data_IF_129363200863
#
_entry.id   IF_129363200863
#
_cell.length_a   1.000
_cell.length_b   1.000
_cell.length_c   1.000
_cell.angle_alpha   90.00
_cell.angle_beta   90.00
_cell.angle_gamma   90.00
#
_symmetry.space_group_name_H-M   'P 1'
#
loop_
_entity.id
_entity.type
_entity.pdbx_description
1 polymer ?
#
# COMPACT_ATOMS: atom_id res chain seq x y z
N UNK A 1 0.37 8.62 -20.51
CA UNK A 1 1.46 8.53 -19.86
C UNK A 1 2.38 9.72 -19.30
N UNK A 2 2.21 10.95 -18.98
CA UNK A 2 2.08 12.00 -18.07
C UNK A 2 1.56 10.86 -16.82
N UNK A 3 0.08 10.73 -16.76
CA UNK A 3 -0.23 10.00 -15.37
C UNK A 3 0.29 9.25 -15.08
N UNK A 4 0.93 8.38 -15.12
CA UNK A 4 1.59 7.32 -14.72
C UNK A 4 3.15 7.52 -14.54
N UNK A 5 3.44 8.65 -14.80
CA UNK A 5 5.19 9.58 -14.37
C UNK A 5 4.48 9.87 -13.18
N UNK A 6 3.35 10.84 -13.20
CA UNK A 6 3.10 11.54 -11.94
C UNK A 6 2.23 10.72 -10.68
N UNK A 7 1.68 9.28 -10.70
CA UNK A 7 1.86 8.31 -10.07
C UNK A 7 2.81 7.91 -9.67
N UNK A 8 3.70 7.52 -10.18
CA UNK A 8 5.25 7.07 -9.68
C UNK A 8 5.60 7.80 -8.83
N UNK A 9 5.95 9.00 -9.21
CA UNK A 9 5.91 10.23 -8.66
C UNK A 9 5.82 10.49 -7.26
N UNK A 10 4.03 10.92 -7.50
CA UNK A 10 3.58 10.69 -6.20
C UNK A 10 3.77 9.27 -5.26
N UNK A 11 3.65 8.01 -5.61
CA UNK A 11 3.61 6.97 -4.92
C UNK A 11 4.63 6.50 -4.57
N UNK A 12 5.92 7.50 -4.91
CA UNK A 12 7.32 7.37 -4.34
C UNK A 12 7.63 8.31 -3.39
N UNK A 13 7.11 9.72 -3.77
CA UNK A 13 7.36 10.89 -2.69
C UNK A 13 6.89 10.59 -0.79
N UNK A 14 5.69 9.56 -1.00
CA UNK A 14 4.91 9.31 0.03
C UNK A 14 6.22 8.84 1.33
N UNK A 15 6.79 8.30 0.83
CA UNK A 15 7.89 7.31 1.88
C UNK A 15 8.71 8.13 2.33
N UNK A 16 9.30 9.12 1.38
CA UNK A 16 10.11 10.57 2.12
C UNK A 16 9.63 11.75 2.87
N UNK A 17 7.83 11.54 2.32
CA UNK A 17 7.19 12.18 3.25
C UNK A 17 7.08 12.17 4.62
N UNK A 18 6.81 10.77 4.97
CA UNK A 18 6.40 9.77 5.86
C UNK A 18 7.69 10.11 7.43
N UNK A 19 9.24 10.04 5.81
CA UNK A 19 10.41 10.57 7.02
C UNK A 19 10.39 11.52 6.98
N UNK A 20 10.00 12.65 6.58
CA UNK A 20 9.67 14.16 7.31
C UNK A 20 8.98 14.99 7.97
N UNK A 21 7.69 13.62 8.27
CA UNK A 21 7.16 14.05 9.42
C UNK A 21 8.28 14.50 11.17
N UNK A 22 8.82 13.04 10.51
CA UNK A 22 9.49 12.59 11.96
C UNK A 22 10.54 13.45 11.84
N UNK A 23 11.37 14.06 11.17
CA UNK A 23 12.32 15.39 11.16
C UNK A 23 11.20 16.64 11.18
N UNK A 24 10.31 17.20 10.92
CA UNK A 24 9.70 18.00 11.18
C UNK A 24 8.50 18.02 12.52
N UNK A 25 8.31 16.79 12.86
CA UNK A 25 7.81 16.64 14.67
C UNK A 25 6.44 16.92 14.20
N UNK A 26 5.97 15.91 13.33
CA UNK A 26 4.35 16.76 12.11
C UNK A 26 4.02 14.94 13.36
N UNK A 27 2.72 15.42 14.01
CA UNK A 27 1.90 13.75 14.14
C UNK A 27 1.61 13.31 12.93
N UNK A 28 1.98 12.04 12.78
CA UNK A 28 1.83 11.31 11.28
C UNK A 28 0.35 10.86 11.40
N UNK A 29 -0.26 10.47 12.39
CA UNK A 29 -1.41 10.05 12.38
C UNK A 29 -2.69 10.94 12.36
N UNK A 30 -2.54 12.57 12.75
CA UNK A 30 -3.27 13.92 12.24
C UNK A 30 -2.77 14.08 10.51
N UNK A 31 -1.97 13.68 10.13
CA UNK A 31 -1.19 13.71 8.84
C UNK A 31 -1.74 12.74 7.88
N UNK A 32 -1.92 11.57 8.59
CA UNK A 32 -2.73 10.59 7.49
C UNK A 32 -4.15 10.56 7.64
N UNK A 33 -4.95 11.42 8.62
CA UNK A 33 -6.41 11.60 8.79
C UNK A 33 -6.76 12.51 8.06
N UNK A 34 -5.88 13.90 7.20
CA UNK A 34 -5.49 15.15 6.91
C UNK A 34 -5.84 14.62 5.56
N UNK A 35 -4.86 13.56 4.94
CA UNK A 35 -4.73 12.95 3.66
C UNK A 35 -6.01 12.40 3.38
N UNK A 36 -6.87 11.76 4.20
CA UNK A 36 -8.49 10.84 3.75
C UNK A 36 -8.94 12.37 3.59
N UNK A 37 -9.52 13.04 4.51
CA UNK A 37 -10.11 14.48 4.44
C UNK A 37 -9.64 15.15 2.89
N UNK A 38 -8.69 15.03 2.61
CA UNK A 38 -8.10 15.96 1.78
C UNK A 38 -8.51 15.02 0.15
N UNK A 39 -8.27 14.18 0.16
CA UNK A 39 -8.82 12.81 -0.59
C UNK A 39 -10.20 12.43 -0.84
N UNK A 40 -11.00 12.79 0.48
CA UNK A 40 -12.74 13.23 0.26
C UNK A 40 -13.24 13.79 -0.30
N UNK A 41 -12.18 14.94 0.15
CA UNK A 41 -12.82 16.18 -0.66
C UNK A 41 -12.91 16.69 -1.56
N UNK A 42 -11.63 16.29 -2.59
CA UNK A 42 -11.10 16.34 -4.07
C UNK A 42 -12.12 15.01 -4.60
N UNK A 43 -12.34 13.81 -4.17
CA UNK A 43 -13.27 12.75 -4.47
C UNK A 43 -14.58 13.25 -4.93
N UNK A 44 -15.08 14.11 -3.99
CA UNK A 44 -16.30 14.91 -4.13
C UNK A 44 -16.42 15.61 -5.14
N UNK A 45 -15.49 16.91 -4.97
CA UNK A 45 -15.50 18.19 -5.88
C UNK A 45 -15.26 17.96 -7.45
N UNK A 46 -14.39 16.25 -7.63
CA UNK A 46 -14.39 16.01 -9.44
C UNK A 46 -15.48 14.83 -9.46
N UNK A 47 -16.17 14.51 -8.64
CA UNK A 47 -17.12 13.32 -8.89
C UNK A 47 -18.55 14.27 -9.63
N UNK A 48 -18.87 13.44 -11.10
CA UNK A 48 -20.12 14.35 -11.48
C UNK A 48 -21.20 13.67 -11.44
N UNK A 49 -21.41 12.81 -10.73
CA UNK A 49 -22.47 11.94 -10.48
C UNK A 49 -23.68 12.25 -9.56
N UNK A 50 -24.70 11.97 -8.91
CA UNK A 50 -25.41 11.88 -7.89
C UNK A 50 -24.96 11.04 -6.64
N UNK A 51 -24.71 11.76 -5.62
CA UNK A 51 -24.34 11.13 -4.52
C UNK A 51 -25.77 10.58 -3.80
N UNK A 52 -26.09 9.94 -3.49
CA UNK A 52 -26.98 9.16 -2.64
C UNK A 52 -26.75 8.40 -1.57
N UNK A 53 -26.28 8.92 -0.14
CA UNK A 53 -26.02 8.06 0.28
C UNK A 53 -26.59 7.16 0.96
N UNK A 54 -28.14 6.89 1.01
CA UNK A 54 -28.87 5.60 1.05
C UNK A 54 -29.09 4.85 0.23
N UNK A 55 -28.87 5.48 -1.02
CA UNK A 55 -27.93 4.10 -2.19
C UNK A 55 -26.71 3.56 -1.99
N UNK A 56 -25.87 4.53 -1.39
CA UNK A 56 -24.29 3.81 -1.78
C UNK A 56 -24.27 2.63 -0.32
N UNK A 57 -24.70 2.85 0.44
CA UNK A 57 -24.94 2.11 1.99
C UNK A 57 -25.54 0.85 1.48
N UNK A 58 -26.23 0.25 0.13
CA UNK A 58 -27.26 -0.86 -0.14
C UNK A 58 -26.05 -1.37 -1.36
N UNK A 59 -24.90 -0.71 -1.95
CA UNK A 59 -24.14 -1.32 -2.07
C UNK A 59 -23.55 -2.31 -1.86
N UNK A 60 -23.28 -3.47 -2.73
CA UNK A 60 -22.68 -4.56 -2.33
C UNK A 60 -21.09 -4.56 -1.52
N UNK A 61 -20.48 -3.19 -2.29
CA UNK A 61 -18.92 -3.07 -2.01
C UNK A 61 -18.82 -2.41 -0.96
N UNK A 62 -19.60 -1.81 -0.22
CA UNK A 62 -19.92 -0.61 0.72
C UNK A 62 -19.27 -1.46 2.36
N UNK A 63 -19.64 -2.28 2.86
CA UNK A 63 -19.42 -2.81 3.65
C UNK A 63 -17.73 -3.39 3.62
N UNK A 64 -16.90 -4.12 2.40
CA UNK A 64 -15.86 -3.98 1.82
C UNK A 64 -14.57 -2.68 1.81
N UNK A 65 -15.30 -1.95 1.53
CA UNK A 65 -14.82 -0.39 1.46
C UNK A 65 -14.60 0.19 2.42
N UNK A 66 -15.28 0.32 3.13
CA UNK A 66 -15.51 0.63 4.88
C UNK A 66 -14.19 -0.02 5.96
N UNK A 67 -14.13 -1.28 5.59
CA UNK A 67 -13.12 -2.22 6.09
C UNK A 67 -12.07 -1.73 6.00
N UNK A 68 -11.72 -1.76 4.13
CA UNK A 68 -10.89 -1.43 3.26
C UNK A 68 -10.48 0.23 4.63
N UNK A 69 -11.27 1.33 4.85
CA UNK A 69 -11.13 2.37 5.08
C UNK A 69 -9.76 2.19 6.28
N UNK A 70 -10.19 1.67 7.38
CA UNK A 70 -9.81 1.09 8.46
C UNK A 70 -8.38 0.86 8.57
N UNK A 71 -8.60 -0.42 7.21
CA UNK A 71 -7.08 -0.93 7.24
C UNK A 71 -5.88 -0.24 6.01
N UNK A 72 -6.10 0.79 5.77
CA UNK A 72 -5.95 1.85 4.96
C UNK A 72 -4.78 2.55 5.50
N UNK A 73 -5.41 3.11 7.15
CA UNK A 73 -5.33 3.96 8.29
C UNK A 73 -3.73 3.13 8.95
N UNK A 74 -4.68 2.64 9.20
CA UNK A 74 -3.47 1.52 10.12
C UNK A 74 -2.22 0.96 9.00
N UNK A 75 -2.14 0.46 8.00
CA UNK A 75 -1.17 0.14 7.29
C UNK A 75 -0.33 1.32 7.39
N UNK A 76 -1.06 2.77 6.78
CA UNK A 76 0.01 3.72 6.58
C UNK A 76 0.74 4.30 7.80
N UNK A 77 0.05 3.89 8.97
CA UNK A 77 0.84 4.20 9.93
C UNK A 77 2.01 2.87 10.31
N UNK A 78 1.99 2.15 9.93
CA UNK A 78 3.03 0.86 9.82
C UNK A 78 4.13 1.49 9.05
N UNK A 79 3.87 1.58 7.68
CA UNK A 79 4.66 2.20 6.77
C UNK A 79 5.66 3.82 7.01
N UNK A 80 4.78 4.80 7.45
CA UNK A 80 5.22 6.05 8.24
C UNK A 80 6.76 5.38 9.55
N UNK A 81 5.66 4.02 10.16
CA UNK A 81 6.32 3.51 11.38
C UNK A 81 7.91 3.47 10.76
N UNK A 82 7.74 2.54 9.99
CA UNK A 82 8.80 1.51 9.10
C UNK A 82 9.77 2.69 8.42
N UNK A 83 9.26 3.67 7.57
CA UNK A 83 10.16 4.73 7.33
C UNK A 83 11.05 5.24 7.93
N UNK A 84 10.45 5.72 9.26
CA UNK A 84 11.14 6.94 10.11
C UNK A 84 11.82 6.07 10.93
N UNK A 85 11.67 4.65 11.33
CA UNK A 85 12.57 4.03 12.53
C UNK A 85 13.33 3.07 11.48
N UNK A 86 13.26 2.45 10.55
CA UNK A 86 14.28 1.96 9.94
C UNK A 86 14.84 1.92 8.48
N UNK A 87 13.84 2.98 8.13
CA UNK A 87 13.90 3.85 6.94
C UNK A 87 13.25 3.55 5.26
N UNK A 88 13.26 4.66 4.73
CA UNK A 88 12.26 4.74 3.60
C UNK A 88 12.56 3.64 2.84
N UNK A 89 13.60 3.22 2.09
CA UNK A 89 13.73 2.20 1.12
C UNK A 89 13.85 0.89 1.57
N UNK A 90 13.30 0.34 3.30
CA UNK A 90 12.60 -0.58 3.73
C UNK A 90 11.29 -0.62 3.69
N UNK A 91 10.75 0.63 4.21
CA UNK A 91 8.77 0.54 3.89
C UNK A 91 8.77 0.59 2.30
N UNK A 92 9.48 1.31 1.35
CA UNK A 92 8.91 1.07 -0.18
C UNK A 92 9.13 0.18 -0.65
N UNK A 93 10.28 -0.73 -0.38
CA UNK A 93 10.59 -2.32 -0.57
C UNK A 93 9.29 -2.73 -0.32
N UNK A 94 9.51 -3.47 0.91
CA UNK A 94 7.92 -4.28 1.85
C UNK A 94 6.87 -3.97 1.35
N UNK A 95 6.48 -2.69 0.82
CA UNK A 95 4.81 -2.33 0.07
C UNK A 95 5.16 -2.87 -1.13
N UNK A 96 6.10 -2.11 -1.74
CA UNK A 96 6.20 -2.81 -3.62
C UNK A 96 6.20 -4.28 -4.10
N UNK A 97 6.70 -4.88 -3.11
CA UNK A 97 6.79 -6.61 -3.17
C UNK A 97 5.61 -7.50 -2.33
N UNK A 98 4.92 -6.53 -1.35
CA UNK A 98 3.15 -7.26 -1.28
C UNK A 98 2.12 -7.66 -2.43
N UNK A 99 2.84 -7.15 -3.65
CA UNK A 99 2.14 -7.41 -5.02
C UNK A 99 1.69 -8.82 -5.18
N UNK A 100 2.82 -10.20 -4.90
CA UNK A 100 3.21 -11.09 -4.77
C UNK A 100 1.76 -11.83 -4.03
N UNK A 101 1.23 -11.25 -2.80
CA UNK A 101 0.32 -11.67 -2.75
C UNK A 101 -1.44 -11.83 -3.31
N UNK A 102 -1.73 -9.98 -3.61
CA UNK A 102 -2.55 -10.32 -4.84
C UNK A 102 -2.70 -11.10 -6.13
N UNK A 103 -1.16 -11.28 -6.25
CA UNK A 103 -1.16 -12.07 -7.83
C UNK A 103 -1.03 -13.76 -7.28
N UNK A 104 -0.64 -14.22 -6.71
CA UNK A 104 -0.79 -15.57 -5.89
C UNK A 104 -2.78 -15.51 -5.33
N UNK A 105 -3.43 -14.82 -5.05
CA UNK A 105 -4.95 -14.85 -4.74
C UNK A 105 -5.31 -14.72 -5.69
N UNK A 106 -5.19 -14.11 -6.57
CA UNK A 106 -6.01 -13.78 -8.17
C UNK A 106 -5.69 -15.31 -8.60
N UNK A 107 -4.61 -15.72 -8.71
CA UNK A 107 -4.72 -17.11 -9.52
C UNK A 107 -5.15 -18.50 -8.76
N UNK A 108 -5.48 -18.02 -7.49
CA UNK A 108 -5.80 -19.04 -6.64
C UNK A 108 -6.96 -19.40 -6.62
N UNK A 109 -8.11 -18.29 -6.63
CA UNK A 109 -9.41 -17.87 -6.63
C UNK A 109 -10.25 -17.35 -8.13
N UNK A 110 -9.44 -16.96 -8.77
CA UNK A 110 -10.35 -17.12 -9.78
C UNK A 110 -9.64 -17.43 -11.44
N UNK A 111 -8.66 -18.81 -11.00
CA UNK A 111 -8.20 -19.22 -11.97
C UNK A 111 -7.55 -18.90 -12.87
N UNK A 112 -6.34 -17.49 -12.99
CA UNK A 112 -6.39 -16.95 -13.69
C UNK A 112 -5.01 -17.66 -14.38
N UNK A 113 -4.94 -17.69 -15.35
CA UNK A 113 -3.76 -18.54 -16.20
C UNK A 113 -2.74 -17.91 -16.14
N UNK A 114 -1.73 -18.17 -15.61
CA UNK A 114 -0.37 -17.94 -15.45
C UNK A 114 0.32 -18.00 -16.45
N UNK A 115 0.69 -17.23 -17.37
CA UNK A 115 1.57 -17.28 -18.94
C UNK A 115 3.15 -17.36 -18.25
N UNK A 116 3.81 -17.90 -18.91
CA UNK A 116 4.88 -18.00 -18.89
C UNK A 116 5.84 -16.51 -18.25
N UNK A 117 5.64 -15.80 -19.12
CA UNK A 117 5.89 -14.03 -18.73
C UNK A 117 5.21 -13.51 -17.17
N UNK A 118 3.87 -13.85 -16.55
CA UNK A 118 3.50 -13.87 -15.74
C UNK A 118 4.88 -13.82 -14.34
N UNK A 119 4.86 -15.52 -14.60
CA UNK A 119 5.48 -16.38 -14.26
C UNK A 119 7.24 -15.91 -13.66
N UNK A 120 8.10 -15.53 -14.86
CA UNK A 120 9.18 -14.87 -15.33
C UNK A 120 9.22 -13.31 -14.09
N UNK A 121 7.78 -12.68 -14.44
CA UNK A 121 8.25 -11.28 -13.53
C UNK A 121 8.04 -11.22 -12.31
N UNK A 122 7.12 -12.40 -12.00
CA UNK A 122 7.03 -12.96 -10.32
C UNK A 122 8.49 -12.98 -9.80
N UNK A 123 9.48 -14.11 -10.49
CA UNK A 123 10.53 -14.03 -10.18
C UNK A 123 11.51 -13.18 -10.11
N UNK A 124 11.41 -11.98 -11.16
CA UNK A 124 12.02 -11.31 -11.06
C UNK A 124 12.09 -10.49 -10.13
N UNK A 125 10.57 -9.76 -9.99
CA UNK A 125 10.37 -9.27 -8.74
C UNK A 125 10.39 -9.77 -7.34
N UNK A 126 11.19 -11.00 -6.77
CA UNK A 126 10.90 -11.40 -5.91
C UNK A 126 12.62 -11.29 -5.80
N UNK A 127 13.83 -11.15 -6.76
CA UNK A 127 15.13 -10.81 -7.01
C UNK A 127 15.18 -9.79 -6.63
N UNK A 128 14.11 -8.70 -7.09
CA UNK A 128 14.39 -7.24 -6.96
C UNK A 128 14.43 -7.43 -5.27
N UNK A 129 13.56 -7.57 -4.66
CA UNK A 129 13.12 -7.29 -3.36
C UNK A 129 14.45 -7.59 -2.76
N UNK A 130 14.88 -9.17 -3.08
CA UNK A 130 16.51 -9.63 -2.47
C UNK A 130 17.18 -8.41 -2.11
N UNK A 131 17.97 -8.42 -3.82
CA UNK A 131 19.36 -7.70 -3.86
C UNK A 131 18.62 -5.75 -3.21
N UNK A 132 17.33 -5.29 -3.45
CA UNK A 132 17.12 -3.71 -2.80
C UNK A 132 16.85 -4.25 -1.39
N UNK A 133 16.74 -5.40 -0.42
CA UNK A 133 16.62 -5.59 0.66
C UNK A 133 18.23 -5.80 1.63
N UNK A 134 19.25 -6.35 0.34
CA UNK A 134 20.82 -6.21 1.44
C UNK A 134 21.22 -5.30 1.54
N UNK A 135 21.39 -4.94 2.42
CA UNK A 135 22.20 -3.75 3.12
C UNK A 135 24.12 -4.32 3.11
N UNK A 136 24.91 -3.25 2.66
CA UNK A 136 26.59 -3.79 2.80
C UNK A 136 26.86 -4.04 4.22
N UNK A 137 26.18 -3.08 4.85
CA UNK A 137 26.88 -3.39 6.19
C UNK A 137 26.06 -4.13 6.97
N UNK A 138 27.28 -4.91 8.14
CA UNK A 138 26.93 -5.61 9.38
C UNK A 138 26.18 -5.14 10.24
N UNK A 139 24.87 -4.71 10.32
CA UNK A 139 24.01 -3.82 10.86
C UNK A 139 23.26 -5.23 11.58
N UNK A 140 23.64 -5.44 12.91
CA UNK A 140 22.76 -6.92 13.79
C UNK A 140 21.24 -6.42 13.82
N UNK A 141 20.70 -6.46 12.98
CA UNK A 141 19.50 -6.10 12.68
C UNK A 141 18.33 -7.17 13.80
N UNK A 142 18.32 -6.48 14.98
CA UNK A 142 17.13 -7.07 16.12
C UNK A 142 16.17 -7.89 15.49
N UNK A 143 15.48 -9.22 15.51
CA UNK A 143 14.85 -9.44 15.06
C UNK A 143 13.43 -8.88 15.27
N UNK A 144 13.27 -8.08 16.26
CA UNK A 144 11.98 -7.24 16.77
C UNK A 144 11.96 -5.94 15.59
N UNK A 145 12.82 -5.61 15.45
CA UNK A 145 13.04 -4.74 13.77
C UNK A 145 12.03 -4.73 12.72
N UNK A 146 13.02 -6.59 12.50
CA UNK A 146 11.89 -6.73 11.23
C UNK A 146 10.26 -6.76 11.39
N UNK A 147 9.81 -6.83 12.30
CA UNK A 147 8.24 -6.92 12.68
C UNK A 147 7.50 -6.24 11.90
N UNK A 148 7.93 -4.53 11.98
CA UNK A 148 7.67 -3.77 11.16
C UNK A 148 7.21 -3.95 9.52
N UNK A 149 8.62 -4.16 8.77
CA UNK A 149 8.28 -4.16 6.97
C UNK A 149 7.63 -6.14 6.68
N UNK A 150 7.72 -6.75 7.96
CA UNK A 150 6.59 -7.77 7.72
C UNK A 150 4.99 -7.26 8.01
N UNK A 151 4.89 -6.40 8.64
CA UNK A 151 3.54 -6.39 9.00
C UNK A 151 3.10 -5.09 7.75
N UNK A 152 3.99 -4.37 7.54
CA UNK A 152 3.94 -3.34 5.84
C UNK A 152 3.46 -4.88 5.03
N UNK A 153 4.43 -5.59 4.54
CA UNK A 153 4.34 -6.33 3.30
C UNK A 153 2.79 -7.06 3.49
N UNK A 154 2.36 -7.65 4.80
CA UNK A 154 1.01 -8.55 5.08
C UNK A 154 0.27 -7.27 4.70
N UNK A 155 -0.01 -6.35 5.37
CA UNK A 155 -0.96 -5.38 5.26
C UNK A 155 -1.29 -4.84 4.13
N UNK A 156 0.12 -4.26 3.45
CA UNK A 156 -0.44 -3.93 2.40
C UNK A 156 -0.98 -4.79 1.36
N UNK A 157 -0.65 -6.04 1.26
CA UNK A 157 -0.51 -7.29 -0.05
C UNK A 157 -2.47 -7.48 0.15
N UNK A 158 -2.80 -6.90 1.75
CA UNK A 158 -4.15 -7.68 2.15
C UNK A 158 -5.01 -6.57 1.56
N UNK A 159 -4.53 -5.11 1.54
CA UNK A 159 -5.01 -4.20 1.12
C UNK A 159 -5.21 -4.42 -0.47
N UNK A 160 -3.96 -4.49 -1.07
CA UNK A 160 -4.20 -4.74 -2.68
C UNK A 160 -5.49 -6.21 -2.96
N UNK A 161 -5.21 -6.98 -2.77
CA UNK A 161 -6.20 -8.45 -2.84
C UNK A 161 -7.49 -7.70 -2.52
N UNK A 162 -7.98 -7.03 -1.09
CA UNK A 162 -9.03 -7.04 -0.71
C UNK A 162 -9.42 -5.75 -1.72
N UNK A 163 -8.76 -4.57 -2.53
CA UNK A 163 -9.44 -3.77 -3.46
C UNK A 163 -9.88 -4.53 -4.81
N UNK A 164 -8.72 -5.48 -5.36
CA UNK A 164 -9.14 -6.57 -6.55
C UNK A 164 -10.80 -7.28 -6.04
N UNK A 165 -10.72 -7.52 -4.91
CA UNK A 165 -12.08 -8.38 -4.66
C UNK A 165 -13.12 -7.69 -4.82
N UNK A 166 -12.69 -6.45 -3.97
CA UNK A 166 -14.49 -5.77 -3.82
C UNK A 166 -14.44 -4.78 -5.57
N UNK A 167 -13.60 -5.01 -5.94
CA UNK A 167 -13.68 -4.11 -7.58
C UNK A 167 -14.61 -5.08 -8.33
N UNK A 168 -14.59 -6.69 -7.90
CA UNK A 168 -15.25 -7.80 -8.27
C UNK A 168 -16.42 -8.15 -8.12
N UNK A 169 -16.88 -7.64 -6.95
CA UNK A 169 -18.48 -7.62 -6.36
C UNK A 169 -19.09 -6.58 -6.20
#
# INVERSE_FOLDING_TARGET
MFDLALSICCSSIIFVIFKLYAVYKIDTLYAIITNYVVACSVAILFYSGDINPYQIGQKPWFLGTLLLGFLFILVFNLIAKTSQSIGVSVASVATKMSLVIPVVFGVLMYNEELGMLKILGIILALAAVYFASIKEKQITIKKSALILPILVFLGSGIIDTSIKYVQEV
#
